data_IF_065628355334
#
_entry.id   IF_065628355334
#
_cell.length_a   1.000
_cell.length_b   1.000
_cell.length_c   1.000
_cell.angle_alpha   90.00
_cell.angle_beta   90.00
_cell.angle_gamma   90.00
#
_symmetry.space_group_name_H-M   'P 1'
#
loop_
_entity.id
_entity.type
_entity.pdbx_description
1 polymer ?
#
# COMPACT_ATOMS: atom_id res chain seq x y z
N UNK A 1 6.81 1.80 3.60
CA UNK A 1 7.97 1.66 4.50
C UNK A 1 8.64 2.63 4.99
N UNK A 2 10.10 3.13 4.35
CA UNK A 2 10.60 4.34 4.12
C UNK A 2 10.01 5.23 4.32
N UNK A 3 8.80 5.86 3.81
CA UNK A 3 8.08 7.02 3.66
C UNK A 3 7.67 7.15 5.37
N UNK A 4 7.10 6.17 6.14
CA UNK A 4 6.97 5.92 7.76
C UNK A 4 7.86 6.34 8.43
N UNK A 5 9.05 5.71 8.66
CA UNK A 5 10.15 6.00 9.06
C UNK A 5 10.63 7.36 9.03
N UNK A 6 10.64 8.10 8.14
CA UNK A 6 11.38 9.26 7.64
C UNK A 6 10.44 10.37 7.99
N UNK A 7 9.15 10.24 7.82
CA UNK A 7 8.29 11.02 8.65
C UNK A 7 8.20 10.97 10.37
N UNK A 8 8.12 9.52 10.78
CA UNK A 8 8.55 9.80 12.19
C UNK A 8 9.76 10.33 12.76
N UNK A 9 10.72 10.12 11.62
CA UNK A 9 12.17 10.50 12.22
C UNK A 9 12.05 12.47 12.60
N UNK A 10 11.68 12.50 11.22
CA UNK A 10 11.53 14.20 11.30
C UNK A 10 10.23 14.84 12.14
N UNK A 11 9.61 14.31 12.84
CA UNK A 11 8.73 14.40 13.36
C UNK A 11 8.88 14.53 14.88
N UNK A 12 9.21 12.92 15.15
CA UNK A 12 9.72 13.25 16.60
C UNK A 12 11.33 14.04 17.13
N UNK A 13 11.78 14.31 16.41
CA UNK A 13 13.61 14.79 16.39
C UNK A 13 13.53 16.07 17.33
N UNK A 14 12.56 17.20 16.69
CA UNK A 14 12.21 18.01 17.61
C UNK A 14 11.81 18.32 18.96
N UNK A 15 11.13 17.08 19.23
CA UNK A 15 10.30 16.66 20.37
C UNK A 15 10.92 16.27 21.24
N UNK A 16 11.88 14.96 21.14
CA UNK A 16 12.82 14.45 21.61
C UNK A 16 13.92 15.19 22.33
N UNK A 17 14.65 15.82 20.95
CA UNK A 17 15.73 16.68 21.87
C UNK A 17 15.24 17.63 22.77
N UNK A 18 13.50 18.80 22.52
CA UNK A 18 13.33 19.53 23.31
C UNK A 18 12.95 19.13 24.55
N UNK A 19 13.06 17.95 24.74
CA UNK A 19 12.39 17.40 26.18
C UNK A 19 13.96 16.74 27.23
N UNK A 20 14.69 16.44 26.46
CA UNK A 20 15.89 15.67 26.54
C UNK A 20 16.78 17.23 27.64
N UNK A 21 16.57 18.17 26.24
CA UNK A 21 17.68 19.29 26.79
C UNK A 21 17.20 20.05 28.03
N UNK A 22 15.34 20.30 28.05
CA UNK A 22 14.45 20.93 29.16
C UNK A 22 15.35 20.06 30.47
N UNK A 23 15.02 18.79 30.12
CA UNK A 23 15.41 17.97 31.77
C UNK A 23 16.92 17.85 32.30
N UNK A 24 17.63 17.60 31.11
CA UNK A 24 18.72 17.20 31.11
C UNK A 24 19.78 18.37 31.06
N UNK A 25 19.48 19.48 30.58
CA UNK A 25 20.13 20.62 30.28
C UNK A 25 21.48 20.36 28.95
N UNK A 26 22.44 20.71 29.59
CA UNK A 26 23.93 20.11 28.88
C UNK A 26 24.55 19.01 28.94
N UNK A 27 23.71 18.49 29.97
CA UNK A 27 24.23 16.51 29.69
C UNK A 27 23.04 15.52 28.79
N UNK A 28 22.51 16.42 28.24
CA UNK A 28 21.12 15.74 27.26
C UNK A 28 22.32 14.62 26.31
N UNK A 29 22.88 14.76 25.62
CA UNK A 29 23.58 14.12 24.40
C UNK A 29 24.57 13.04 25.37
N UNK A 30 24.81 13.12 26.43
CA UNK A 30 25.39 11.92 27.37
C UNK A 30 24.13 10.82 27.43
N UNK A 31 23.10 11.28 28.24
CA UNK A 31 22.19 10.64 28.77
C UNK A 31 21.42 10.07 27.46
N UNK A 32 21.22 10.55 25.98
CA UNK A 32 20.42 10.28 25.55
C UNK A 32 21.76 9.27 24.67
N UNK A 33 22.47 9.52 24.92
CA UNK A 33 23.84 7.82 24.30
C UNK A 33 24.05 7.11 25.11
N UNK A 34 23.54 7.09 26.10
CA UNK A 34 23.47 6.10 27.25
C UNK A 34 22.39 5.25 27.45
N UNK A 35 21.43 5.51 26.75
CA UNK A 35 20.53 4.66 25.78
C UNK A 35 21.02 3.82 24.47
N UNK A 36 22.46 3.81 23.87
CA UNK A 36 22.72 2.86 22.91
C UNK A 36 24.11 2.64 23.65
N UNK A 37 23.86 1.30 24.76
CA UNK A 37 24.70 0.40 24.68
C UNK A 37 25.73 0.20 23.25
N UNK A 38 27.02 0.68 23.45
CA UNK A 38 28.22 0.20 22.50
C UNK A 38 28.36 1.30 21.14
N UNK A 39 27.16 2.21 20.61
CA UNK A 39 27.26 2.48 19.81
C UNK A 39 27.74 4.08 19.32
N UNK A 40 28.86 4.68 19.66
CA UNK A 40 29.17 6.04 19.56
C UNK A 40 29.43 6.56 18.32
N UNK A 41 29.01 5.89 17.50
CA UNK A 41 29.38 6.49 16.04
C UNK A 41 28.12 7.30 15.90
N UNK A 42 27.09 7.50 16.36
CA UNK A 42 26.16 8.42 16.14
C UNK A 42 26.12 9.90 16.69
N UNK A 43 27.30 10.48 17.31
CA UNK A 43 27.58 11.51 17.50
C UNK A 43 28.32 12.30 16.54
N UNK A 44 28.54 13.18 16.15
CA UNK A 44 29.26 13.98 15.33
C UNK A 44 30.45 13.78 16.30
N UNK A 45 31.60 14.45 15.08
CA UNK A 45 32.95 14.73 15.27
C UNK A 45 33.06 15.71 16.75
N UNK A 46 31.76 17.04 16.75
CA UNK A 46 31.55 17.93 17.59
C UNK A 46 31.14 17.85 19.15
N UNK A 47 30.82 15.72 19.01
CA UNK A 47 30.04 15.80 20.73
C UNK A 47 28.95 16.39 20.63
N UNK A 48 28.52 16.95 20.12
CA UNK A 48 27.05 18.41 20.39
C UNK A 48 26.02 17.99 19.66
N UNK A 49 26.02 17.05 18.38
CA UNK A 49 24.68 16.55 17.72
C UNK A 49 24.63 15.36 17.36
N UNK A 50 23.33 14.55 17.40
CA UNK A 50 23.04 13.19 17.74
C UNK A 50 22.57 13.04 16.36
N UNK A 51 22.79 11.87 15.47
CA UNK A 51 22.53 11.73 14.30
C UNK A 51 21.34 10.91 14.29
N UNK A 52 20.07 11.65 14.31
CA UNK A 52 19.35 10.61 14.37
C UNK A 52 17.92 9.95 13.45
N UNK A 53 17.84 8.20 13.69
CA UNK A 53 17.11 8.10 13.19
C UNK A 53 16.10 7.23 13.65
N UNK A 54 15.10 6.49 13.30
CA UNK A 54 13.75 6.23 13.79
C UNK A 54 14.16 5.39 14.97
N UNK A 55 14.93 4.85 14.62
CA UNK A 55 15.45 3.13 15.94
C UNK A 55 16.09 3.89 16.81
N UNK A 56 16.79 5.07 16.33
CA UNK A 56 17.83 5.98 17.99
C UNK A 56 17.04 6.77 18.92
N UNK A 57 15.72 7.38 17.88
CA UNK A 57 14.58 8.45 18.64
C UNK A 57 13.34 7.41 19.38
N UNK A 58 13.26 5.94 18.51
CA UNK A 58 12.33 4.97 19.24
C UNK A 58 12.92 4.41 20.88
N UNK A 59 14.29 3.84 20.57
CA UNK A 59 14.67 3.23 22.00
C UNK A 59 15.54 4.77 22.76
N UNK A 60 15.47 5.77 22.29
CA UNK A 60 16.18 6.76 23.84
C UNK A 60 14.35 6.75 24.62
N UNK A 61 13.28 6.95 23.11
CA UNK A 61 11.74 7.44 23.70
C UNK A 61 11.45 6.10 24.49
N UNK A 62 12.29 4.60 24.60
CA UNK A 62 11.45 3.40 25.61
C UNK A 62 12.32 3.92 27.09
N UNK A 63 13.94 3.87 26.82
CA UNK A 63 14.95 3.94 28.04
C UNK A 63 14.31 4.97 28.61
N UNK A 64 14.26 6.23 28.26
CA UNK A 64 13.71 7.18 28.98
C UNK A 64 12.20 7.68 28.84
N UNK A 65 11.68 6.46 29.20
CA UNK A 65 9.83 6.69 29.09
C UNK A 65 9.12 7.18 30.54
N UNK A 66 9.65 6.51 31.81
CA UNK A 66 9.64 7.02 32.79
C UNK A 66 9.94 8.45 33.68
N UNK A 67 11.22 8.43 32.62
CA UNK A 67 11.64 9.64 33.39
C UNK A 67 11.25 11.53 32.66
N UNK A 68 10.59 11.05 31.66
CA UNK A 68 10.85 12.40 30.71
C UNK A 68 9.28 11.57 30.25
N UNK A 69 9.13 11.40 29.12
CA UNK A 69 7.76 10.88 28.66
C UNK A 69 6.76 10.75 29.04
N UNK A 70 6.57 10.14 30.06
CA UNK A 70 5.67 9.47 30.81
C UNK A 70 4.10 11.15 31.52
N UNK A 71 5.29 12.50 31.74
CA UNK A 71 4.27 13.35 31.83
C UNK A 71 3.71 13.35 31.09
N UNK A 72 3.61 13.81 29.39
CA UNK A 72 3.24 14.13 28.62
C UNK A 72 2.35 13.12 27.88
N UNK A 73 2.68 12.30 27.93
CA UNK A 73 2.45 10.94 26.94
C UNK A 73 1.85 9.63 28.06
N UNK A 74 0.86 9.01 27.59
CA UNK A 74 0.59 7.84 28.51
C UNK A 74 1.00 6.23 27.97
N UNK A 75 -0.20 5.32 28.56
CA UNK A 75 0.53 4.21 28.23
C UNK A 75 0.28 4.01 26.93
N UNK A 76 -1.14 4.58 25.97
CA UNK A 76 -1.18 4.04 24.64
C UNK A 76 -0.24 4.46 24.08
N UNK A 77 0.48 5.48 24.06
CA UNK A 77 1.79 5.77 23.76
C UNK A 77 2.76 5.19 23.37
N UNK A 78 3.23 4.48 24.64
CA UNK A 78 3.81 3.85 25.03
C UNK A 78 4.14 2.33 24.37
N UNK A 79 3.25 1.88 24.25
CA UNK A 79 2.30 0.70 23.19
C UNK A 79 2.64 0.82 21.64
N UNK A 80 2.53 2.16 21.20
CA UNK A 80 2.88 1.95 20.10
C UNK A 80 4.41 2.44 19.78
N UNK A 81 4.66 2.99 20.86
CA UNK A 81 6.45 3.18 20.15
C UNK A 81 6.89 1.39 20.87
N UNK A 82 6.66 0.68 21.32
CA UNK A 82 7.19 -0.60 21.33
C UNK A 82 6.67 -1.27 20.10
N UNK A 83 5.62 -1.06 19.39
CA UNK A 83 5.08 -1.42 18.39
C UNK A 83 5.85 -0.98 17.03
N UNK A 84 6.13 0.17 16.97
CA UNK A 84 6.83 0.65 16.00
C UNK A 84 8.20 0.66 15.90
N UNK A 85 8.91 0.43 16.93
CA UNK A 85 10.49 -0.41 17.29
C UNK A 85 10.44 -1.97 16.84
N UNK A 86 9.53 -2.65 17.40
CA UNK A 86 9.55 -3.77 16.61
C UNK A 86 9.20 -3.84 15.10
N UNK A 87 8.55 -3.18 14.36
CA UNK A 87 8.48 -2.87 12.88
C UNK A 87 9.94 -2.68 12.04
N UNK A 88 10.22 -2.01 12.85
CA UNK A 88 11.47 -0.91 12.41
C UNK A 88 12.65 -2.18 12.17
N UNK A 89 13.05 -3.40 13.82
CA UNK A 89 13.73 -4.25 13.86
C UNK A 89 13.38 -5.25 12.81
N UNK A 90 11.55 -5.82 12.63
CA UNK A 90 11.35 -6.98 11.40
C UNK A 90 12.20 -5.96 9.93
N UNK A 91 11.91 -5.01 9.51
CA UNK A 91 12.58 -4.24 8.39
C UNK A 91 14.27 -4.01 8.55
N UNK A 92 15.10 -4.22 9.38
CA UNK A 92 16.60 -4.31 9.47
C UNK A 92 16.62 -5.51 9.05
N UNK A 93 16.27 -6.49 9.80
CA UNK A 93 15.49 -8.54 9.31
C UNK A 93 15.37 -8.56 7.93
N UNK A 94 14.88 -7.39 6.90
CA UNK A 94 14.71 -7.76 5.71
C UNK A 94 12.91 -8.70 5.54
N UNK A 95 12.53 -8.86 6.80
CA UNK A 95 11.71 -9.48 6.56
C UNK A 95 10.47 -8.73 5.78
N UNK A 96 9.05 -9.78 4.92
CA UNK A 96 8.26 -9.24 4.38
C UNK A 96 7.36 -8.53 5.17
N UNK A 97 6.37 -7.85 4.55
CA UNK A 97 5.29 -6.90 4.67
C UNK A 97 4.43 -6.44 4.30
N UNK A 98 2.89 -7.11 4.60
CA UNK A 98 1.69 -7.32 3.90
C UNK A 98 1.01 -5.81 4.06
N UNK A 99 0.00 -5.66 3.32
CA UNK A 99 -0.46 -4.51 3.39
C UNK A 99 -1.37 -4.14 4.77
N UNK A 100 -1.40 -4.78 5.79
CA UNK A 100 -2.43 -4.81 6.83
C UNK A 100 -0.76 -4.28 7.66
N UNK A 101 0.34 -4.80 7.82
CA UNK A 101 1.32 -4.49 8.42
C UNK A 101 1.68 -3.00 8.09
N UNK A 102 1.54 -2.65 6.51
CA UNK A 102 1.88 -1.29 6.46
C UNK A 102 1.11 -0.29 7.09
N UNK A 103 -0.20 -0.79 6.60
CA UNK A 103 -1.43 0.22 6.84
C UNK A 103 -1.21 0.47 8.28
N UNK A 104 -0.81 -0.60 9.56
CA UNK A 104 -0.99 -0.57 10.83
C UNK A 104 0.47 0.29 11.36
N UNK A 105 1.38 0.23 10.28
CA UNK A 105 2.50 0.77 10.79
C UNK A 105 2.31 2.44 10.67
N UNK A 106 1.70 2.70 9.69
CA UNK A 106 1.15 4.27 9.17
C UNK A 106 0.45 4.74 10.58
N UNK A 107 -0.57 3.75 11.30
CA UNK A 107 -1.33 4.51 11.95
C UNK A 107 -0.76 5.06 13.01
N UNK A 108 -0.01 3.90 13.72
CA UNK A 108 0.89 3.89 14.42
C UNK A 108 1.94 4.82 14.73
N UNK A 109 2.56 5.18 13.62
CA UNK A 109 3.07 6.39 13.38
C UNK A 109 2.13 7.92 13.33
N UNK A 110 1.29 8.25 13.04
CA UNK A 110 0.38 8.77 12.72
C UNK A 110 -0.62 9.38 14.15
N UNK A 111 -0.59 8.07 14.53
CA UNK A 111 -1.10 8.14 16.24
C UNK A 111 -0.36 8.71 17.17
N UNK A 112 1.01 8.50 16.83
CA UNK A 112 2.12 8.67 17.61
C UNK A 112 2.67 10.48 17.27
N UNK A 113 2.70 10.64 16.20
CA UNK A 113 3.10 12.05 15.84
C UNK A 113 2.01 13.03 16.42
N UNK A 114 0.71 12.26 16.05
CA UNK A 114 -0.75 13.60 16.58
C UNK A 114 -0.51 13.57 18.78
N UNK A 115 -0.13 12.73 19.03
CA UNK A 115 -0.06 13.10 20.50
C UNK A 115 0.95 13.76 20.80
N UNK A 116 2.19 13.91 20.09
CA UNK A 116 3.00 15.26 20.19
C UNK A 116 2.60 16.38 19.39
N UNK A 117 1.66 16.68 18.43
CA UNK A 117 1.17 17.75 17.89
C UNK A 117 2.35 17.86 16.77
N UNK A 118 3.23 16.92 16.19
CA UNK A 118 3.82 17.42 14.88
C UNK A 118 3.35 17.79 13.66
N UNK A 119 4.16 18.12 13.08
CA UNK A 119 3.56 19.55 11.72
C UNK A 119 3.35 18.55 10.42
N UNK A 120 3.83 17.27 10.97
CA UNK A 120 3.42 16.07 9.61
C UNK A 120 3.02 15.12 9.76
N UNK A 121 1.91 15.32 10.77
CA UNK A 121 0.99 14.29 10.55
C UNK A 121 0.10 14.06 9.24
N UNK A 122 -0.69 15.29 8.60
CA UNK A 122 -1.23 15.54 7.66
C UNK A 122 -0.64 14.85 6.50
N UNK A 123 0.90 14.30 6.35
CA UNK A 123 1.50 14.41 5.39
C UNK A 123 1.23 12.60 5.86
N UNK A 124 1.52 12.02 6.90
CA UNK A 124 1.40 10.41 7.00
C UNK A 124 -0.31 10.11 6.71
N UNK A 125 -1.24 11.04 6.78
CA UNK A 125 -2.73 11.23 7.14
C UNK A 125 -2.80 10.45 5.67
N UNK A 126 -2.31 11.14 4.73
CA UNK A 126 -2.31 11.23 3.27
C UNK A 126 -1.90 9.84 3.03
N UNK A 127 -0.72 9.79 3.24
CA UNK A 127 -0.31 8.44 2.49
C UNK A 127 -1.08 6.70 3.11
N UNK A 128 -1.34 7.18 4.46
CA UNK A 128 -2.63 6.40 4.99
C UNK A 128 -3.46 6.27 4.20
N UNK A 129 -4.34 6.90 3.61
CA UNK A 129 -5.28 7.28 2.86
C UNK A 129 -5.31 6.93 1.43
N UNK A 130 -4.08 7.33 0.96
CA UNK A 130 -3.89 7.04 -0.58
C UNK A 130 -3.27 5.33 -0.59
N UNK A 131 -2.67 4.76 0.53
CA UNK A 131 -2.76 3.26 0.53
C UNK A 131 -4.08 2.68 0.52
N UNK A 132 -4.83 3.07 1.26
CA UNK A 132 -6.00 2.12 1.17
C UNK A 132 -6.28 2.46 -0.08
N UNK A 133 -6.52 3.38 -0.69
CA UNK A 133 -7.43 4.10 -2.15
C UNK A 133 -6.63 3.04 -3.25
N UNK A 134 -5.22 2.43 -3.03
CA UNK A 134 -4.43 2.06 -4.19
C UNK A 134 -4.78 0.79 -3.70
N UNK A 135 -4.94 0.23 -2.65
CA UNK A 135 -5.45 -1.30 -2.61
C UNK A 135 -6.67 -2.08 -2.40
N UNK A 136 -7.92 -0.85 -2.33
CA UNK A 136 -9.06 -1.04 -2.98
C UNK A 136 -9.64 -0.68 -4.41
N UNK A 137 -8.73 -0.43 -5.05
CA UNK A 137 -8.71 -0.33 -6.49
C UNK A 137 -8.22 -1.35 -7.69
N UNK A 138 -7.08 -1.93 -6.71
CA UNK A 138 -6.60 -3.33 -6.82
C UNK A 138 -7.94 -4.00 -6.78
N UNK A 139 -8.53 -3.90 -5.50
CA UNK A 139 -9.10 -5.65 -5.17
C UNK A 139 -10.41 -5.77 -5.83
N UNK A 140 -11.46 -4.01 -6.10
CA UNK A 140 -11.99 -3.81 -7.23
C UNK A 140 -11.86 -4.49 -8.58
N UNK A 141 -10.90 -4.38 -8.99
CA UNK A 141 -10.02 -4.56 -10.60
C UNK A 141 -10.48 -5.80 -10.44
N UNK A 142 -9.80 -6.50 -9.23
CA UNK A 142 -9.32 -8.48 -9.92
C UNK A 142 -10.70 -9.09 -9.59
N UNK A 143 -11.64 -8.31 -8.47
CA UNK A 143 -13.40 -8.75 -8.72
C UNK A 143 -13.52 -8.60 -9.94
N UNK A 144 -13.23 -7.17 -10.41
CA UNK A 144 -14.15 -7.09 -11.90
C UNK A 144 -13.62 -8.28 -13.14
N UNK A 145 -12.60 -8.07 -12.85
CA UNK A 145 -11.69 -9.40 -13.96
C UNK A 145 -12.26 -10.73 -13.78
N UNK A 146 -12.50 -11.20 -12.60
CA UNK A 146 -13.15 -12.54 -12.28
C UNK A 146 -14.43 -12.57 -12.33
N UNK A 147 -15.35 -11.55 -12.14
CA UNK A 147 -16.82 -11.90 -12.55
C UNK A 147 -16.89 -11.68 -13.81
N UNK A 148 -16.10 -10.46 -14.75
CA UNK A 148 -16.29 -10.54 -16.10
C UNK A 148 -15.88 -11.87 -16.55
N UNK A 149 -15.20 -12.81 -16.46
CA UNK A 149 -14.62 -14.29 -16.77
C UNK A 149 -15.85 -15.19 -16.59
N UNK A 150 -16.08 -15.35 -15.36
CA UNK A 150 -17.47 -15.94 -14.88
C UNK A 150 -18.55 -15.75 -15.36
N UNK A 151 -18.89 -14.74 -16.02
CA UNK A 151 -19.74 -14.64 -16.65
C UNK A 151 -20.13 -14.91 -18.29
N UNK A 152 -18.91 -14.90 -18.89
CA UNK A 152 -18.61 -15.63 -20.48
C UNK A 152 -18.29 -16.51 -20.11
N UNK A 153 -17.49 -17.33 -19.25
CA UNK A 153 -17.75 -18.91 -19.61
C UNK A 153 -18.71 -19.71 -19.33
N UNK A 154 -19.42 -19.44 -19.15
CA UNK A 154 -21.01 -20.22 -19.18
C UNK A 154 -21.47 -20.21 -20.31
N UNK A 155 -21.57 -18.84 -20.65
CA UNK A 155 -22.78 -18.27 -22.23
C UNK A 155 -22.15 -18.70 -23.65
N UNK A 156 -20.51 -19.09 -22.88
CA UNK A 156 -19.67 -19.26 -24.34
C UNK A 156 -19.84 -21.21 -24.02
N UNK A 157 -19.77 -21.85 -23.28
CA UNK A 157 -19.93 -23.07 -22.98
C UNK A 157 -21.52 -23.37 -23.68
N UNK A 158 -22.14 -23.14 -23.04
CA UNK A 158 -23.54 -23.00 -23.52
C UNK A 158 -23.82 -23.28 -25.52
N UNK A 159 -23.48 -22.32 -25.71
CA UNK A 159 -23.32 -21.84 -27.07
C UNK A 159 -22.76 -22.66 -28.09
N UNK A 160 -21.00 -22.39 -27.45
CA UNK A 160 -20.47 -23.84 -28.51
C UNK A 160 -21.09 -25.73 -28.03
N UNK A 161 -21.30 -25.83 -26.83
CA UNK A 161 -22.20 -27.37 -27.03
C UNK A 161 -23.56 -27.35 -27.78
N UNK A 162 -24.52 -26.03 -27.85
CA UNK A 162 -25.53 -26.34 -28.51
C UNK A 162 -25.34 -26.42 -30.28
N UNK A 163 -23.84 -25.39 -30.24
CA UNK A 163 -23.63 -26.01 -32.32
C UNK A 163 -22.90 -27.08 -32.23
N UNK A 164 -22.54 -27.65 -31.36
CA UNK A 164 -21.88 -28.68 -31.08
C UNK A 164 -22.68 -29.84 -31.90
N UNK A 165 -23.83 -29.64 -30.98
CA UNK A 165 -25.16 -30.95 -30.73
C UNK A 165 -25.66 -30.64 -31.77
N UNK A 166 -26.00 -29.69 -32.31
CA UNK A 166 -26.37 -29.53 -34.05
C UNK A 166 -25.77 -29.51 -35.27
N UNK A 167 -24.45 -29.63 -34.92
CA UNK A 167 -23.70 -30.81 -35.87
C UNK A 167 -23.37 -31.93 -36.16
N UNK A 168 -23.43 -32.78 -34.60
CA UNK A 168 -23.89 -33.99 -34.86
C UNK A 168 -25.27 -34.39 -34.93
N UNK A 169 -26.47 -33.77 -34.85
CA UNK A 169 -27.74 -33.66 -35.21
C UNK A 169 -27.53 -34.10 -37.03
N UNK A 170 -27.29 -32.75 -37.35
CA UNK A 170 -26.96 -32.87 -38.95
C UNK A 170 -26.60 -34.08 -39.45
N UNK A 171 -25.11 -34.15 -39.38
CA UNK A 171 -24.51 -35.00 -39.81
C UNK A 171 -24.93 -36.85 -39.53
N UNK A 172 -25.63 -36.71 -38.47
CA UNK A 172 -26.73 -38.42 -37.97
C UNK A 172 -27.25 -38.81 -39.25
N UNK A 173 -28.09 -37.32 -39.49
CA UNK A 173 -29.54 -37.45 -40.00
C UNK A 173 -29.45 -37.42 -41.91
N UNK A 174 -28.01 -36.40 -42.26
CA UNK A 174 -28.21 -36.26 -43.75
C UNK A 174 -26.97 -36.80 -44.66
N UNK A 175 -26.28 -37.64 -43.11
CA UNK A 175 -24.85 -38.08 -44.53
C UNK A 175 -24.06 -37.70 -45.21
N UNK A 176 -23.46 -38.05 -46.52
CA UNK A 176 -22.72 -37.92 -47.30
C UNK A 176 -23.30 -36.78 -48.41
N UNK A 177 -24.36 -36.77 -48.24
CA UNK A 177 -25.57 -35.72 -49.44
C UNK A 177 -26.03 -34.69 -48.69
N UNK A 178 -25.24 -33.82 -47.72
CA UNK A 178 -25.45 -32.68 -47.33
C UNK A 178 -25.48 -31.63 -47.54
N UNK A 179 -26.60 -30.96 -47.92
CA UNK A 179 -26.41 -29.45 -48.40
C UNK A 179 -25.39 -28.24 -47.70
N UNK A 180 -24.20 -27.76 -48.41
CA UNK A 180 -23.31 -26.91 -47.22
C UNK A 180 -24.30 -25.59 -46.56
N UNK A 181 -25.32 -25.36 -46.63
CA UNK A 181 -26.21 -24.48 -45.97
C UNK A 181 -26.09 -24.31 -44.54
N UNK A 182 -26.44 -25.36 -43.62
CA UNK A 182 -25.66 -25.25 -41.99
C UNK A 182 -24.58 -24.87 -41.66
N UNK A 183 -23.36 -25.18 -42.58
CA UNK A 183 -22.39 -24.88 -42.67
C UNK A 183 -21.91 -23.10 -42.33
N UNK A 184 -22.51 -22.84 -43.12
CA UNK A 184 -22.94 -21.44 -43.16
C UNK A 184 -23.36 -20.71 -42.21
N UNK A 185 -24.62 -21.00 -41.62
CA UNK A 185 -25.27 -20.42 -40.61
C UNK A 185 -24.26 -20.78 -39.21
N UNK A 186 -23.24 -21.46 -39.13
CA UNK A 186 -22.63 -22.21 -37.87
C UNK A 186 -22.10 -20.80 -38.01
N UNK A 187 -21.14 -20.03 -39.32
CA UNK A 187 -19.93 -19.66 -39.60
C UNK A 187 -20.38 -18.12 -39.30
N UNK A 188 -21.78 -17.66 -39.44
CA UNK A 188 -22.76 -16.36 -39.27
C UNK A 188 -22.94 -16.44 -37.59
N UNK A 189 -23.08 -17.74 -37.17
CA UNK A 189 -23.10 -17.44 -35.15
C UNK A 189 -22.18 -17.54 -35.10
N UNK A 190 -20.80 -17.82 -35.55
CA UNK A 190 -19.33 -17.43 -34.93
C UNK A 190 -19.07 -16.36 -34.58
N UNK A 191 -19.16 -15.48 -36.12
CA UNK A 191 -18.92 -14.01 -36.43
C UNK A 191 -20.13 -13.63 -35.46
N UNK A 192 -21.05 -13.65 -35.66
CA UNK A 192 -21.98 -13.26 -34.40
C UNK A 192 -21.78 -13.16 -33.06
N UNK A 193 -20.97 -14.07 -32.73
CA UNK A 193 -20.18 -14.16 -31.03
C UNK A 193 -19.10 -13.73 -30.94
N UNK A 194 -18.38 -13.40 -32.21
CA UNK A 194 -17.30 -12.58 -32.30
C UNK A 194 -17.61 -10.82 -32.08
N UNK A 195 -18.36 -10.42 -32.95
CA UNK A 195 -19.22 -9.36 -32.36
C UNK A 195 -20.06 -8.94 -31.46
N UNK A 196 -20.38 -9.52 -30.93
CA UNK A 196 -20.73 -9.91 -29.35
C UNK A 196 -19.64 -9.82 -28.57
N UNK A 197 -18.73 -10.13 -28.54
CA UNK A 197 -17.90 -9.73 -27.93
C UNK A 197 -16.53 -8.72 -27.84
N UNK A 198 -16.58 -8.23 -29.04
CA UNK A 198 -16.17 -7.30 -29.35
C UNK A 198 -16.57 -6.10 -29.04
N UNK A 199 -18.18 -5.49 -28.56
CA UNK A 199 -18.94 -5.12 -28.21
C UNK A 199 -19.31 -4.96 -26.72
N UNK A 200 -18.73 -5.88 -25.84
CA UNK A 200 -18.59 -5.97 -24.57
C UNK A 200 -17.77 -4.99 -24.27
N UNK A 201 -17.96 -3.56 -23.55
CA UNK A 201 -17.17 -2.80 -23.39
C UNK A 201 -16.39 -3.35 -22.16
N UNK A 202 -14.87 -2.90 -22.46
CA UNK A 202 -14.04 -3.59 -21.08
C UNK A 202 -14.11 -2.94 -19.49
N UNK A 203 -14.09 -3.94 -18.95
CA UNK A 203 -14.64 -3.35 -17.23
C UNK A 203 -13.56 -2.04 -17.01
N UNK A 204 -14.63 -1.17 -16.28
CA UNK A 204 -13.99 0.16 -15.95
C UNK A 204 -12.93 -0.24 -15.33
N UNK A 205 -11.26 -0.17 -15.76
CA UNK A 205 -10.45 -0.58 -14.71
C UNK A 205 -9.68 0.50 -13.91
N UNK A 206 -10.19 0.65 -13.18
CA UNK A 206 -9.47 1.43 -11.89
C UNK A 206 -8.16 1.28 -12.05
N UNK A 207 -7.02 0.97 -13.13
CA UNK A 207 -5.53 0.80 -13.39
C UNK A 207 -4.42 2.39 -12.92
N UNK A 208 -3.69 1.67 -13.21
CA UNK A 208 -2.22 2.65 -13.25
C UNK A 208 -2.53 3.15 -14.69
N UNK A 209 -3.10 4.76 -14.08
CA UNK A 209 -3.02 5.17 -15.60
C UNK A 209 -2.43 6.76 -15.37
N UNK A 210 -2.03 7.15 -16.64
CA UNK A 210 -0.80 7.82 -17.62
C UNK A 210 -1.55 9.35 -17.16
N UNK A 211 -0.41 9.84 -16.48
CA UNK A 211 -1.40 11.42 -16.42
C UNK A 211 -1.13 12.40 -17.89
N UNK A 212 -1.59 12.86 -18.07
CA UNK A 212 -1.94 13.47 -18.87
C UNK A 212 -0.78 14.94 -19.14
N UNK A 213 -0.71 15.35 -18.10
CA UNK A 213 0.06 16.41 -17.70
C UNK A 213 1.47 16.18 -17.43
N UNK A 214 1.92 15.58 -16.69
CA UNK A 214 3.34 14.58 -16.27
C UNK A 214 3.54 13.30 -17.00
N UNK A 215 2.65 12.66 -17.56
CA UNK A 215 3.04 11.68 -18.59
C UNK A 215 3.18 10.53 -17.51
N UNK A 216 3.40 10.50 -16.10
CA UNK A 216 4.10 9.56 -16.12
C UNK A 216 3.06 8.42 -15.17
N UNK A 217 2.99 7.09 -14.82
CA UNK A 217 2.48 6.04 -14.44
C UNK A 217 1.84 6.79 -12.77
N UNK A 218 0.06 7.06 -12.58
CA UNK A 218 -0.32 7.13 -11.35
C UNK A 218 -1.07 6.19 -11.07
N UNK A 219 -0.84 5.51 -10.04
CA UNK A 219 -2.02 5.06 -9.26
C UNK A 219 -3.10 6.17 -8.12
N UNK A 220 -2.77 7.02 -8.19
CA UNK A 220 -3.61 8.01 -7.36
C UNK A 220 -4.99 8.72 -8.57
N UNK A 221 -6.27 9.45 -8.08
CA UNK A 221 -6.61 9.98 -8.85
C UNK A 221 -6.17 11.49 -9.08
N UNK A 222 -4.82 11.84 -8.60
CA UNK A 222 -4.60 13.05 -8.91
C UNK A 222 -3.12 12.37 -8.75
N UNK A 223 -2.25 13.48 -9.70
CA UNK A 223 -0.74 13.11 -10.02
C UNK A 223 -0.19 13.59 -9.00
N UNK A 224 0.61 12.88 -7.67
CA UNK A 224 1.43 13.59 -6.94
C UNK A 224 2.52 14.02 -7.81
N UNK A 225 2.98 14.05 -8.41
CA UNK A 225 3.99 14.67 -8.91
C UNK A 225 3.46 16.50 -10.13
N UNK A 226 2.23 16.75 -10.14
CA UNK A 226 1.58 17.76 -10.64
C UNK A 226 0.59 18.43 -9.52
N UNK A 227 0.12 18.30 -8.15
CA UNK A 227 0.21 18.80 -6.75
C UNK A 227 1.01 19.52 -6.00
N UNK A 228 2.14 19.46 -6.73
CA UNK A 228 3.39 20.66 -6.08
C UNK A 228 3.70 21.34 -7.26
N UNK A 229 3.08 22.25 -7.88
CA UNK A 229 3.38 23.15 -8.76
C UNK A 229 2.09 24.09 -8.73
#
# INVERSE_FOLDING_TARGET
>A
MTTALTALTEGLTPFVEGKLRQIYRENWVRTAMGSFRDDRSRVNGDGTTIDWDAHALLTVMWDQWNAIFRHDLSHSERSLVSELREYRNRWAHQQQFDFDDTFRILDSTRRLLEAIKAPNVEFVRREKDDLIESYVAEQVNSQLMRTAFARNRWWVVIVYSFCCMMLIYFVLVYGNSASPVPIAAICLLFVYLIYQQFRMEPPLLYGPRECLRCHRIVYRKTCPYCDGH
#
